data_IF_908289083694
#
_entry.id   IF_908289083694
#
_cell.length_a   1.000
_cell.length_b   1.000
_cell.length_c   1.000
_cell.angle_alpha   90.00
_cell.angle_beta   90.00
_cell.angle_gamma   90.00
#
_symmetry.space_group_name_H-M   'P 1'
#
loop_
_entity.id
_entity.type
_entity.pdbx_description
1 polymer ?
#
# COMPACT_ATOMS: atom_id res chain seq x y z
N UNK A 1 -7.00 33.52 -9.73
CA UNK A 1 -7.08 32.39 -8.96
C UNK A 1 -7.83 30.98 -9.07
N UNK A 2 -9.55 31.09 -9.56
CA UNK A 2 -9.96 30.36 -9.79
C UNK A 2 -9.46 29.13 -11.03
N UNK A 3 -9.03 29.81 -12.09
CA UNK A 3 -8.34 28.95 -12.68
C UNK A 3 -6.87 28.13 -12.29
N UNK A 4 -6.14 28.74 -12.33
CA UNK A 4 -5.17 28.02 -11.79
C UNK A 4 -5.37 26.38 -10.68
N UNK A 5 -6.46 27.00 -9.44
CA UNK A 5 -7.08 26.05 -8.91
C UNK A 5 -7.55 24.40 -9.32
N UNK A 6 -8.23 25.15 -10.63
CA UNK A 6 -8.91 24.38 -11.79
C UNK A 6 -7.73 23.13 -12.38
N UNK A 7 -6.39 24.45 -12.86
CA UNK A 7 -5.71 23.32 -13.63
C UNK A 7 -5.42 22.62 -12.16
N UNK A 8 -4.42 22.84 -11.60
CA UNK A 8 -3.93 22.10 -10.28
C UNK A 8 -5.02 20.96 -9.59
N UNK A 9 -6.03 20.80 -9.78
CA UNK A 9 -6.93 19.68 -9.96
C UNK A 9 -7.26 18.60 -10.97
N UNK A 10 -6.75 19.08 -11.95
CA UNK A 10 -6.68 18.31 -13.22
C UNK A 10 -5.49 17.22 -13.31
N UNK A 11 -4.49 18.14 -12.70
CA UNK A 11 -3.19 17.62 -12.75
C UNK A 11 -3.26 17.09 -11.87
N UNK A 12 -3.47 17.01 -10.18
CA UNK A 12 -3.70 15.78 -9.44
C UNK A 12 -4.93 14.60 -9.50
N UNK A 13 -5.65 14.98 -10.35
CA UNK A 13 -6.47 13.81 -10.68
C UNK A 13 -6.29 12.79 -11.86
N UNK A 14 -5.13 13.47 -12.67
CA UNK A 14 -4.60 12.91 -14.08
C UNK A 14 -3.30 12.24 -13.33
N UNK A 15 -2.50 12.39 -11.97
CA UNK A 15 -1.48 12.16 -11.12
C UNK A 15 -2.35 10.50 -10.50
N UNK A 16 -3.32 10.97 -10.02
CA UNK A 16 -4.02 9.94 -9.27
C UNK A 16 -4.40 8.62 -9.58
N UNK A 17 -4.99 8.75 -11.30
CA UNK A 17 -4.75 7.74 -12.24
C UNK A 17 -4.10 6.96 -13.14
N UNK A 18 -2.78 7.85 -12.97
CA UNK A 18 -1.72 7.05 -13.16
C UNK A 18 -0.85 6.31 -12.20
N UNK A 19 -0.88 6.84 -10.71
CA UNK A 19 -0.78 5.69 -9.87
C UNK A 19 -1.54 4.62 -9.63
N UNK A 20 -3.06 4.97 -9.59
CA UNK A 20 -3.44 3.77 -9.75
C UNK A 20 -3.41 2.73 -10.36
N UNK A 21 -2.74 3.06 -12.04
CA UNK A 21 -2.69 1.99 -13.12
C UNK A 21 -1.29 1.84 -13.27
N UNK A 22 -0.53 2.18 -12.49
CA UNK A 22 1.04 1.80 -11.41
C UNK A 22 1.25 1.00 -10.66
N UNK A 23 0.16 1.07 -9.65
CA UNK A 23 0.15 0.11 -8.23
C UNK A 23 -0.20 -1.03 -8.67
N UNK A 24 -1.33 -0.90 -9.73
CA UNK A 24 -1.61 -2.03 -9.75
C UNK A 24 -0.90 -3.22 -10.87
N UNK A 25 -0.03 -2.43 -11.61
CA UNK A 25 1.14 -3.01 -12.55
C UNK A 25 2.16 -3.90 -11.16
N UNK A 26 2.47 -2.77 -10.33
CA UNK A 26 3.31 -3.17 -9.65
C UNK A 26 2.27 -4.80 -9.02
N UNK A 27 1.37 -4.54 -8.53
CA UNK A 27 0.76 -5.77 -7.60
C UNK A 27 0.92 -6.85 -8.58
N UNK A 28 0.55 -6.66 -9.73
CA UNK A 28 0.23 -8.07 -10.34
C UNK A 28 2.06 -8.44 -10.74
N UNK A 29 2.75 -7.98 -11.20
CA UNK A 29 4.43 -8.18 -11.49
C UNK A 29 4.60 -8.97 -10.39
N UNK A 30 4.45 -8.28 -9.44
CA UNK A 30 5.30 -8.45 -7.85
C UNK A 30 4.60 -9.96 -7.38
N UNK A 31 3.42 -9.76 -7.50
CA UNK A 31 2.81 -11.61 -7.10
C UNK A 31 3.41 -12.30 -7.80
N UNK A 32 3.21 -12.32 -8.99
CA UNK A 32 3.52 -13.32 -10.29
C UNK A 32 5.67 -13.67 -10.16
N UNK A 33 5.88 -12.55 -9.56
CA UNK A 33 7.62 -12.47 -9.25
C UNK A 33 7.62 -13.35 -8.05
N UNK A 34 6.91 -13.01 -7.12
CA UNK A 34 6.96 -13.21 -5.72
C UNK A 34 6.55 -14.86 -5.77
N UNK A 35 5.76 -15.37 -6.18
CA UNK A 35 4.88 -16.84 -5.71
C UNK A 35 5.81 -17.38 -6.79
N UNK A 36 6.00 -17.05 -8.25
CA UNK A 36 7.46 -18.05 -8.60
C UNK A 36 9.00 -18.47 -8.66
N UNK A 37 8.92 -16.81 -7.07
CA UNK A 37 10.27 -16.94 -6.61
C UNK A 37 10.29 -17.57 -5.49
N UNK A 38 9.23 -18.19 -4.99
CA UNK A 38 8.98 -18.37 -3.57
C UNK A 38 9.83 -17.20 -2.88
N UNK A 39 9.21 -16.01 -3.12
CA UNK A 39 9.98 -14.92 -2.05
C UNK A 39 8.74 -14.34 -0.88
N UNK A 40 8.97 -14.30 -0.09
CA UNK A 40 7.94 -13.92 1.12
C UNK A 40 8.02 -11.95 1.03
N UNK A 41 9.13 -10.94 0.40
CA UNK A 41 9.36 -10.26 0.33
C UNK A 41 8.74 -9.74 -0.55
N UNK A 42 8.80 -10.43 -1.77
CA UNK A 42 8.04 -9.86 -2.58
C UNK A 42 6.38 -10.05 -2.82
N UNK A 43 6.19 -11.33 -1.77
CA UNK A 43 4.53 -11.47 -1.70
C UNK A 43 4.11 -10.41 -1.19
N UNK A 44 4.47 -10.26 0.19
CA UNK A 44 4.25 -8.80 1.09
C UNK A 44 4.28 -7.77 0.85
N UNK A 45 5.17 -7.31 0.08
CA UNK A 45 4.96 -6.00 -0.99
C UNK A 45 4.06 -5.83 -1.50
N UNK A 46 3.91 -7.13 -2.82
CA UNK A 46 2.49 -6.91 -3.45
C UNK A 46 1.46 -6.93 -2.66
N UNK A 47 1.02 -7.41 -1.32
CA UNK A 47 -0.10 -7.60 -0.63
C UNK A 47 -0.06 -6.00 0.00
N UNK A 48 1.32 -5.61 0.27
CA UNK A 48 0.52 -3.61 0.56
C UNK A 48 0.45 -2.75 -0.08
N UNK A 49 0.62 -3.25 -1.65
CA UNK A 49 0.08 -2.79 -2.83
C UNK A 49 -1.59 -2.81 -2.91
N UNK A 50 -1.96 -4.25 -2.70
CA UNK A 50 -3.45 -4.65 -2.72
C UNK A 50 -4.14 -3.75 -1.73
N UNK A 51 -3.18 -3.81 -0.62
CA UNK A 51 -5.08 -2.59 0.11
C UNK A 51 -4.39 -1.37 0.21
N UNK A 52 -3.26 -0.88 -0.78
CA UNK A 52 -3.75 0.69 -0.93
C UNK A 52 -4.94 0.47 -2.15
N UNK A 53 -4.75 -0.25 -3.28
CA UNK A 53 -6.32 0.04 -4.17
C UNK A 53 -7.81 -0.80 -3.81
N UNK A 54 -7.80 -1.54 -2.34
CA UNK A 54 -9.15 -1.67 -1.52
C UNK A 54 -9.39 -0.44 -0.94
N UNK A 55 -8.33 0.10 -0.68
CA UNK A 55 -8.34 1.54 0.41
C UNK A 55 -9.03 2.58 -0.34
N UNK A 56 -8.24 2.55 -1.48
CA UNK A 56 -8.77 3.47 -2.22
C UNK A 56 -10.08 3.65 -2.99
N UNK A 57 -10.55 2.01 -3.36
CA UNK A 57 -11.86 1.51 -3.79
C UNK A 57 -12.94 1.92 -2.69
N UNK A 58 -12.81 1.58 -1.28
CA UNK A 58 -13.61 1.63 -0.25
C UNK A 58 -13.91 3.03 -0.03
N UNK A 59 -12.98 3.80 -0.02
CA UNK A 59 -13.37 5.22 0.10
C UNK A 59 -13.97 5.79 -1.08
N UNK A 60 -13.78 5.83 -2.43
CA UNK A 60 -14.75 6.15 -3.53
C UNK A 60 -15.93 5.45 -3.39
N UNK A 61 -15.94 4.30 -2.90
CA UNK A 61 -17.64 3.92 -2.79
C UNK A 61 -18.20 5.25 -1.71
N UNK A 62 -17.58 5.48 -0.39
CA UNK A 62 -17.86 6.23 0.63
C UNK A 62 -18.15 7.29 -0.28
N UNK A 63 -17.22 7.94 -0.66
CA UNK A 63 -17.22 9.42 -0.93
C UNK A 63 -18.47 9.61 -2.60
N UNK A 64 -18.68 8.66 -3.01
CA UNK A 64 -19.88 8.63 -3.91
C UNK A 64 -21.12 8.86 -3.12
N UNK A 65 -20.78 8.06 -2.51
CA UNK A 65 -22.47 7.87 -1.37
C UNK A 65 -22.56 9.71 -0.70
N UNK A 66 -21.65 10.46 -0.30
CA UNK A 66 -21.61 11.69 0.25
C UNK A 66 -21.85 12.53 -0.75
N UNK A 67 -21.61 12.58 -2.14
CA UNK A 67 -21.62 13.11 -3.19
C UNK A 67 -23.00 13.21 -3.74
N UNK A 68 -23.63 12.01 -3.32
CA UNK A 68 -25.26 11.18 -4.04
C UNK A 68 -26.39 12.01 -2.70
N UNK A 69 -25.48 12.78 -1.87
CA UNK A 69 -26.53 13.46 -0.37
C UNK A 69 -27.12 12.14 -0.14
N UNK A 70 -26.90 10.72 0.17
CA UNK A 70 -27.07 9.78 1.24
C UNK A 70 -26.85 10.39 2.65
N UNK A 71 -27.81 10.26 3.75
CA UNK A 71 -28.23 10.56 5.02
C UNK A 71 -26.78 10.70 5.76
N UNK A 72 -26.57 11.57 6.81
CA UNK A 72 -24.90 11.63 7.19
C UNK A 72 -24.69 10.38 8.23
N UNK A 73 -25.82 10.12 9.25
CA UNK A 73 -25.62 8.36 9.49
C UNK A 73 -25.56 6.92 8.74
N UNK A 74 -25.72 7.12 7.29
CA UNK A 74 -25.63 6.20 6.19
C UNK A 74 -23.82 6.30 5.53
N UNK A 75 -23.61 7.57 5.46
CA UNK A 75 -21.88 8.39 5.78
C UNK A 75 -21.30 7.46 6.87
N UNK A 76 -21.49 7.90 7.62
CA UNK A 76 -20.93 7.29 9.14
C UNK A 76 -21.08 5.89 9.26
N UNK A 77 -21.58 4.84 8.45
CA UNK A 77 -21.73 3.48 8.33
C UNK A 77 -20.94 3.18 7.53
N UNK A 78 -20.78 3.87 6.29
CA UNK A 78 -19.69 3.52 4.83
C UNK A 78 -18.24 3.85 5.32
N UNK A 79 -18.41 4.61 6.27
CA UNK A 79 -16.76 5.56 6.76
C UNK A 79 -16.43 4.16 8.14
N UNK A 80 -17.47 3.46 8.69
CA UNK A 80 -16.93 2.39 9.68
C UNK A 80 -16.60 1.07 9.12
N UNK A 81 -17.70 0.76 7.65
CA UNK A 81 -17.38 -0.36 6.77
C UNK A 81 -15.65 -0.40 6.04
N UNK A 82 -15.60 0.90 5.67
CA UNK A 82 -14.26 1.29 4.89
C UNK A 82 -13.14 0.79 6.29
N UNK A 83 -13.06 1.36 7.39
CA UNK A 83 -12.22 1.30 8.31
C UNK A 83 -11.80 -0.19 8.54
N UNK A 84 -13.05 -0.97 8.93
CA UNK A 84 -12.86 -2.21 8.98
C UNK A 84 -12.69 -3.36 8.55
N UNK A 85 -13.05 -2.99 6.69
CA UNK A 85 -12.12 -3.72 5.45
C UNK A 85 -10.62 -3.18 5.99
N UNK A 86 -10.51 -1.97 5.69
CA UNK A 86 -8.83 -1.80 5.96
C UNK A 86 -8.24 -2.61 7.06
N UNK A 87 -8.80 -2.47 8.10
CA UNK A 87 -8.03 -3.24 9.17
C UNK A 87 -7.87 -4.67 9.46
N UNK A 88 -9.25 -5.01 8.93
CA UNK A 88 -8.92 -6.68 8.46
C UNK A 88 -8.07 -7.30 7.31
N UNK A 89 -8.09 -5.95 6.33
CA UNK A 89 -7.53 -6.53 5.56
C UNK A 89 -5.52 -6.35 5.86
N UNK A 90 -5.02 -5.50 6.28
CA UNK A 90 -3.93 -5.42 7.31
C UNK A 90 -3.64 -6.62 8.00
N UNK A 91 -4.68 -6.84 8.95
CA UNK A 91 -4.84 -7.91 9.47
C UNK A 91 -4.24 -9.10 8.81
N UNK A 92 -4.54 -9.85 7.92
CA UNK A 92 -4.63 -10.59 6.78
C UNK A 92 -3.14 -10.57 6.55
N UNK A 93 -3.02 -9.95 5.80
CA UNK A 93 -1.46 -9.45 5.18
C UNK A 93 -0.51 -10.15 6.35
N UNK A 94 -0.76 -9.03 7.52
CA UNK A 94 0.62 -9.55 8.83
C UNK A 94 0.40 -10.91 9.08
N UNK A 95 -0.81 -11.39 9.11
CA UNK A 95 -0.93 -13.22 9.52
C UNK A 95 -0.37 -13.70 8.55
N UNK A 96 -0.51 -13.44 7.11
CA UNK A 96 -0.14 -14.04 6.09
C UNK A 96 1.36 -14.37 5.93
N UNK A 97 1.91 -13.02 5.80
CA UNK A 97 3.68 -12.71 5.69
C UNK A 97 4.29 -13.16 7.03
N UNK A 98 3.58 -12.95 8.44
CA UNK A 98 4.37 -13.96 9.58
C UNK A 98 4.38 -15.09 9.31
N UNK A 99 3.46 -15.86 9.22
CA UNK A 99 3.14 -17.32 8.66
C UNK A 99 4.13 -18.13 7.92
N UNK A 100 4.50 -17.52 6.70
CA UNK A 100 4.81 -17.71 5.24
C UNK A 100 6.50 -17.46 5.50
N UNK A 101 6.97 -16.48 6.12
CA UNK A 101 8.05 -15.74 6.52
C UNK A 101 9.03 -16.77 8.13
N UNK A 102 8.26 -16.83 8.76
CA UNK A 102 8.60 -17.99 9.99
C UNK A 102 8.71 -19.31 9.63
N UNK A 103 7.70 -19.72 8.53
CA UNK A 103 7.79 -21.10 7.99
C UNK A 103 9.23 -21.32 7.43
N UNK A 104 9.66 -20.52 6.33
CA UNK A 104 10.38 -20.27 5.77
C UNK A 104 12.10 -19.84 6.69
N UNK A 105 12.31 -19.29 7.54
CA UNK A 105 12.91 -19.52 8.39
C UNK A 105 12.98 -20.66 9.05
N UNK A 106 12.02 -21.46 9.55
CA UNK A 106 12.22 -22.22 9.76
C UNK A 106 13.03 -23.72 9.23
N UNK A 107 12.11 -23.63 8.00
CA UNK A 107 12.30 -24.67 7.21
C UNK A 107 14.40 -24.64 5.97
N UNK A 108 14.50 -22.95 6.85
CA UNK A 108 15.32 -22.54 5.70
C UNK A 108 15.42 -22.54 3.96
N UNK A 109 13.98 -22.48 4.04
CA UNK A 109 13.67 -22.02 2.31
C UNK A 109 14.02 -20.99 2.11
N UNK A 110 15.04 -20.67 0.88
CA UNK A 110 15.11 -19.55 0.32
C UNK A 110 14.42 -19.17 -0.80
N UNK A 111 14.45 -17.75 -1.19
CA UNK A 111 14.11 -16.80 -2.48
C UNK A 111 14.98 -17.33 -3.67
N UNK A 112 13.91 -17.70 -5.08
CA UNK A 112 14.94 -18.12 -6.36
C UNK A 112 15.34 -16.62 -6.46
N UNK A 113 16.07 -16.49 -7.63
CA UNK A 113 16.40 -14.77 -8.62
C UNK A 113 14.99 -14.83 -9.38
N UNK A 114 14.62 -13.83 -9.31
CA UNK A 114 13.69 -13.01 -10.34
C UNK A 114 14.01 -11.86 -11.07
N UNK A 115 13.94 -12.12 -12.07
CA UNK A 115 14.55 -10.99 -13.19
C UNK A 115 13.36 -10.10 -12.86
N UNK A 116 12.11 -10.65 -12.86
CA UNK A 116 10.52 -9.83 -13.02
C UNK A 116 10.95 -8.84 -11.59
N UNK A 117 10.81 -9.60 -10.40
CA UNK A 117 10.94 -8.80 -8.94
C UNK A 117 12.26 -7.82 -9.19
N UNK A 118 13.47 -8.17 -10.00
CA UNK A 118 14.45 -7.57 -9.65
C UNK A 118 13.74 -5.68 -10.78
N UNK A 119 13.33 -5.86 -11.47
CA UNK A 119 13.07 -5.34 -12.85
C UNK A 119 12.02 -4.39 -12.01
N UNK A 120 10.92 -4.77 -11.22
CA UNK A 120 10.05 -4.03 -10.62
C UNK A 120 10.20 -3.83 -9.59
N UNK A 121 11.09 -3.49 -9.06
CA UNK A 121 11.83 -3.00 -7.56
C UNK A 121 12.58 -1.84 -8.09
N UNK A 122 12.92 -1.94 -9.48
CA UNK A 122 14.00 -1.33 -9.54
C UNK A 122 13.38 -0.10 -10.98
N UNK A 123 11.97 -0.52 -11.04
CA UNK A 123 11.48 0.76 -11.44
C UNK A 123 10.88 1.72 -10.63
N UNK A 124 10.53 0.57 -9.50
CA UNK A 124 9.57 1.96 -8.02
C UNK A 124 10.52 2.50 -7.92
N UNK A 125 11.75 2.27 -7.93
CA UNK A 125 13.11 3.27 -6.84
C UNK A 125 13.07 4.24 -7.59
N UNK A 126 12.78 4.41 -9.07
CA UNK A 126 12.47 5.57 -9.86
C UNK A 126 11.30 6.23 -9.86
N UNK A 127 9.91 5.51 -10.37
CA UNK A 127 8.72 6.32 -9.99
C UNK A 127 8.34 6.43 -8.44
N UNK A 128 8.67 5.66 -7.59
CA UNK A 128 7.89 6.63 -6.31
C UNK A 128 8.81 7.01 -5.69
N UNK A 129 9.64 8.06 -6.03
CA UNK A 129 10.44 9.23 -5.64
C UNK A 129 9.75 10.41 -6.45
N UNK A 130 9.44 10.69 -7.60
CA UNK A 130 8.73 10.86 -8.70
C UNK A 130 7.22 11.20 -8.56
N UNK A 131 6.20 10.09 -7.72
CA UNK A 131 5.31 10.27 -7.15
C UNK A 131 5.26 11.04 -6.30
N UNK A 132 5.99 10.46 -4.85
CA UNK A 132 6.01 11.19 -4.35
C UNK A 132 6.14 12.92 -4.12
N UNK A 133 6.83 12.99 -4.94
CA UNK A 133 7.36 14.55 -5.13
C UNK A 133 5.80 15.53 -6.00
N UNK A 134 5.39 14.59 -6.61
CA UNK A 134 3.95 15.34 -7.13
C UNK A 134 2.88 14.96 -6.70
N UNK A 135 2.69 14.09 -5.65
CA UNK A 135 1.78 14.53 -4.86
C UNK A 135 1.87 15.12 -3.51
N UNK A 136 2.93 15.91 -2.73
CA UNK A 136 3.34 16.47 -2.20
C UNK A 136 3.60 17.87 -2.93
N UNK A 137 3.53 18.54 -3.87
CA UNK A 137 3.21 19.32 -4.64
C UNK A 137 1.70 19.97 -4.63
N UNK A 138 1.27 18.62 -5.06
CA UNK A 138 -0.43 19.21 -5.46
C UNK A 138 -1.15 19.45 -4.53
N UNK A 139 -0.84 18.55 -3.65
CA UNK A 139 -1.38 18.67 -2.15
C UNK A 139 -1.31 19.90 -1.03
N UNK A 140 0.06 20.44 -1.46
CA UNK A 140 0.10 21.73 -0.96
C UNK A 140 -0.45 23.15 -1.52
N UNK A 141 -0.28 22.59 -2.87
CA UNK A 141 -0.90 24.00 -3.72
C UNK A 141 -2.69 23.75 -3.84
N UNK A 142 -3.34 22.53 -3.48
CA UNK A 142 -4.85 22.42 -2.87
C UNK A 142 -4.87 22.55 -1.69
N UNK A 143 -3.96 22.73 -0.82
CA UNK A 143 -4.20 22.50 0.66
C UNK A 143 -5.25 21.26 0.98
N UNK A 144 -4.58 20.07 0.02
CA UNK A 144 -5.28 18.48 0.71
C UNK A 144 -4.56 17.56 1.25
N UNK A 145 -5.12 17.50 2.48
CA UNK A 145 -4.58 16.97 3.07
C UNK A 145 -4.69 14.93 2.97
N UNK A 146 -5.70 14.69 2.23
CA UNK A 146 -5.70 13.23 1.57
C UNK A 146 -4.35 12.77 0.06
N UNK A 147 -4.28 14.07 -0.56
CA UNK A 147 -2.77 14.23 -1.34
C UNK A 147 -1.72 14.02 -0.36
N UNK A 148 -2.04 14.51 0.49
CA UNK A 148 -0.33 14.55 1.37
C UNK A 148 -0.58 13.21 2.35
N UNK A 149 -1.32 12.74 3.05
CA UNK A 149 -1.47 11.27 3.09
C UNK A 149 -1.49 10.28 2.17
N UNK A 150 -1.47 10.11 1.00
CA UNK A 150 -1.05 9.28 -0.20
C UNK A 150 0.53 9.77 -1.10
N UNK A 151 0.75 10.82 -0.53
CA UNK A 151 2.14 10.91 -0.68
C UNK A 151 3.12 10.27 0.21
N UNK A 152 2.51 10.04 1.56
CA UNK A 152 3.19 9.74 2.86
C UNK A 152 3.04 7.97 2.61
N UNK A 153 2.22 7.22 1.80
CA UNK A 153 1.74 6.06 2.00
C UNK A 153 2.83 5.45 0.33
N UNK A 154 2.98 6.33 -0.68
CA UNK A 154 4.01 5.92 -1.83
C UNK A 154 5.58 6.27 -1.44
N UNK A 155 5.68 6.76 0.29
CA UNK A 155 7.06 6.77 0.91
C UNK A 155 7.61 5.47 1.29
N UNK A 156 6.57 5.17 2.06
CA UNK A 156 6.25 3.84 2.62
C UNK A 156 6.67 2.74 1.96
N UNK A 157 5.74 2.82 0.87
CA UNK A 157 6.40 1.92 -0.77
C UNK A 157 7.57 1.63 -0.83
N UNK A 158 7.97 3.14 -1.29
CA UNK A 158 9.67 3.10 -1.49
C UNK A 158 10.29 2.37 -0.42
N UNK A 159 10.07 3.03 0.71
CA UNK A 159 10.85 2.38 2.27
C UNK A 159 11.20 0.83 1.90
N UNK A 160 9.55 -0.27 1.73
CA UNK A 160 9.69 -1.22 1.48
C UNK A 160 10.26 -1.96 0.05
N UNK A 161 10.55 -1.08 -0.81
CA UNK A 161 10.95 -1.44 -2.14
C UNK A 161 12.13 -1.59 -2.07
N UNK A 162 12.71 -0.78 -1.30
CA UNK A 162 14.93 -0.77 -0.88
C UNK A 162 14.65 -1.92 0.24
N UNK A 163 13.72 -2.26 0.96
CA UNK A 163 13.95 -3.53 2.23
C UNK A 163 13.98 -4.68 1.10
N UNK A 164 13.01 -4.78 0.61
CA UNK A 164 12.79 -6.43 -0.37
C UNK A 164 13.68 -6.68 -1.66
N UNK A 165 14.28 -5.29 -2.06
CA UNK A 165 15.38 -5.16 -2.78
C UNK A 165 16.67 -5.42 -2.53
N UNK A 166 16.81 -4.90 -1.36
CA UNK A 166 18.09 -5.56 -0.40
C UNK A 166 18.05 -6.97 -0.35
N UNK A 167 17.01 -7.20 0.32
CA UNK A 167 16.87 -8.99 0.89
C UNK A 167 16.92 -9.87 -0.59
N UNK A 168 16.49 -9.62 -1.59
CA UNK A 168 16.76 -10.12 -2.88
C UNK A 168 17.76 -10.18 -2.97
N UNK A 169 18.63 -8.93 -3.33
CA UNK A 169 20.50 -8.96 -3.52
C UNK A 169 21.02 -10.07 -2.70
N UNK A 170 20.93 -9.46 -1.34
CA UNK A 170 21.52 -10.22 -0.23
C UNK A 170 21.38 -11.73 -0.73
N UNK A 171 20.24 -12.45 -0.57
CA UNK A 171 20.26 -14.33 -1.25
C UNK A 171 20.86 -14.12 -2.24
N UNK A 172 21.15 -13.44 -3.30
CA UNK A 172 21.81 -13.62 -4.78
C UNK A 172 23.18 -13.90 -4.77
N UNK A 173 23.58 -12.63 -3.82
CA UNK A 173 24.84 -12.41 -4.08
C UNK A 173 25.64 -12.78 -2.79
N UNK A 174 25.39 -13.13 -1.72
CA UNK A 174 25.89 -13.47 -0.79
C UNK A 174 24.96 -14.72 -0.19
N UNK A 175 24.66 -15.70 -1.22
CA UNK A 175 23.85 -16.73 -0.37
C UNK A 175 22.78 -17.00 1.19
N UNK A 176 22.74 -15.53 1.27
CA UNK A 176 22.11 -15.15 2.78
C UNK A 176 20.80 -15.89 2.56
N UNK A 177 20.27 -17.33 2.72
CA UNK A 177 18.68 -17.88 2.63
C UNK A 177 18.34 -17.25 3.47
N UNK A 178 18.37 -16.52 4.88
CA UNK A 178 17.32 -15.87 5.45
C UNK A 178 17.09 -13.91 5.59
N UNK A 179 17.41 -13.89 3.89
CA UNK A 179 17.56 -12.58 4.04
C UNK A 179 16.18 -12.02 3.50
N UNK A 180 15.75 -12.91 2.47
CA UNK A 180 14.14 -13.01 1.92
C UNK A 180 13.21 -12.73 2.94
N UNK A 181 12.90 -13.92 3.88
CA UNK A 181 11.86 -14.12 5.09
C UNK A 181 12.14 -12.56 5.53
N UNK A 182 12.99 -12.19 6.33
CA UNK A 182 13.55 -11.43 7.68
C UNK A 182 12.52 -10.33 6.59
N UNK A 183 13.28 -9.50 5.22
CA UNK A 183 12.79 -8.76 4.77
C UNK A 183 11.65 -8.30 4.77
N UNK A 184 10.90 -9.83 4.40
CA UNK A 184 9.26 -9.59 4.49
C UNK A 184 9.08 -9.59 5.76
N UNK A 185 9.44 -9.81 7.12
CA UNK A 185 9.03 -9.57 8.34
C UNK A 185 9.18 -8.23 8.54
N UNK A 186 9.90 -7.01 8.07
CA UNK A 186 9.63 -6.03 8.38
C UNK A 186 9.02 -5.08 7.95
N UNK A 187 8.21 -4.97 6.94
CA UNK A 187 7.40 -5.01 6.42
C UNK A 187 6.03 -5.32 7.96
N UNK A 188 5.94 -5.76 8.03
CA UNK A 188 4.36 -6.75 9.23
C UNK A 188 4.44 -5.11 10.58
N UNK A 189 5.45 -5.14 11.20
CA UNK A 189 5.01 -3.71 12.14
C UNK A 189 4.55 -2.53 11.82
N UNK A 190 4.62 -1.93 10.49
CA UNK A 190 4.04 -1.11 9.43
C UNK A 190 2.76 -1.72 9.51
N UNK A 191 2.51 -2.44 8.51
CA UNK A 191 1.19 -2.88 8.00
C UNK A 191 0.37 -3.27 9.54
N UNK A 192 0.53 -3.49 10.57
CA UNK A 192 -0.06 -4.11 11.76
C UNK A 192 -0.58 -2.52 12.69
N UNK A 193 0.74 -1.58 13.03
CA UNK A 193 0.51 -0.28 12.82
C UNK A 193 -0.55 0.32 12.11
N UNK A 194 -1.09 0.51 10.69
CA UNK A 194 -1.82 0.78 10.09
C UNK A 194 -3.28 -0.01 10.28
N UNK A 195 -3.24 -1.26 10.28
CA UNK A 195 -4.53 -2.11 10.75
C UNK A 195 -5.12 -1.72 11.84
N UNK A 196 -4.26 -1.47 13.12
CA UNK A 196 -4.57 -1.17 14.72
C UNK A 196 -5.18 0.00 14.54
N UNK A 197 -4.31 1.03 14.28
CA UNK A 197 -5.42 2.76 13.57
C UNK A 197 -6.58 2.74 12.67
N UNK A 198 -6.68 1.43 12.06
CA UNK A 198 -8.02 1.46 11.17
C UNK A 198 -8.91 1.35 11.99
N UNK A 199 -8.75 0.07 12.87
CA UNK A 199 -10.00 -0.54 13.82
C UNK A 199 -10.17 0.37 14.75
N UNK A 200 -9.00 0.99 15.48
CA UNK A 200 -9.60 1.84 16.41
C UNK A 200 -10.36 3.36 16.19
N UNK A 201 -9.87 3.95 14.77
CA UNK A 201 -10.60 4.94 14.12
C UNK A 201 -12.09 4.51 14.10
N UNK A 202 -12.33 3.06 13.56
CA UNK A 202 -13.73 2.45 13.19
C UNK A 202 -14.22 2.10 14.21
N UNK A 203 -13.78 1.70 15.73
CA UNK A 203 -14.26 1.46 16.96
C UNK A 203 -15.11 3.07 17.43
N UNK A 204 -14.14 4.07 17.42
CA UNK A 204 -14.84 5.39 17.92
C UNK A 204 -16.12 6.12 17.19
N UNK A 205 -16.60 5.24 15.82
CA UNK A 205 -17.37 6.10 15.52
C UNK A 205 -18.72 5.40 15.73
N UNK A 206 -19.13 6.16 16.83
CA UNK A 206 -20.52 6.37 17.19
C UNK A 206 -21.68 6.88 16.47
N UNK A 207 -23.28 6.31 16.56
CA UNK A 207 -24.10 6.65 16.08
C UNK A 207 -24.79 7.38 17.14
N UNK A 208 -25.45 8.63 16.00
CA UNK A 208 -26.70 9.45 17.25
C UNK A 208 -28.07 8.32 17.47
N UNK A 209 -28.38 7.29 18.28
CA UNK A 209 -29.24 6.17 18.88
C UNK A 209 -30.36 7.55 19.06
N UNK A 210 -30.94 7.86 18.26
CA UNK A 210 -32.30 8.75 18.40
C UNK A 210 -33.38 7.63 18.64
#
# INVERSE_FOLDING_TARGET
>A
MESSRKKNLKQARTLQIWNVIYDTIEVVISLIAGITANSSALIGWALDSTIEVISAATLGWRLHGELNGIEEEKVKRRKKITLYVIAASFTLVCLFISYDSITKLINQETARWSILGLIILLVSLVVNPILIYYKRKYGNKLDSPAMLADAKDTFICLYQTVVVLAGLLLVNWLGWWWADPVAALLIVPYAAKEGWEAFNKARNIEYNTD
#
